data_IF_190735420163
#
_entry.id   IF_190735420163
#
_cell.length_a   1.000
_cell.length_b   1.000
_cell.length_c   1.000
_cell.angle_alpha   90.00
_cell.angle_beta   90.00
_cell.angle_gamma   90.00
#
_symmetry.space_group_name_H-M   'P 1'
#
loop_
_entity.id
_entity.type
_entity.pdbx_description
1 polymer ?
#
# COMPACT_ATOMS: atom_id res chain seq x y z
N UNK A 1 26.51 1.34 -51.25
CA UNK A 1 25.73 0.46 -50.13
C UNK A 1 25.57 1.63 -49.33
N UNK A 2 24.05 3.00 -49.55
CA UNK A 2 23.71 3.19 -48.26
C UNK A 2 22.37 2.72 -47.75
N UNK A 3 22.54 2.24 -46.45
CA UNK A 3 22.10 1.71 -45.33
C UNK A 3 20.89 2.56 -45.05
N UNK A 4 19.77 2.27 -45.50
CA UNK A 4 18.70 3.05 -45.35
C UNK A 4 17.91 2.66 -43.14
N UNK A 5 18.26 4.19 -43.15
CA UNK A 5 17.48 4.20 -41.73
C UNK A 5 15.94 3.47 -41.68
N UNK A 6 15.75 2.64 -41.06
CA UNK A 6 14.34 2.76 -40.97
C UNK A 6 13.63 2.66 -39.61
N UNK A 7 12.74 4.25 -40.55
CA UNK A 7 12.00 5.26 -39.45
C UNK A 7 11.52 4.22 -38.49
N UNK A 8 11.77 3.95 -37.24
CA UNK A 8 11.25 3.45 -35.93
C UNK A 8 9.59 4.45 -36.27
N UNK A 9 8.82 3.89 -36.25
CA UNK A 9 6.95 4.13 -36.14
C UNK A 9 6.75 3.85 -34.74
N UNK A 10 6.66 5.42 -34.32
CA UNK A 10 6.38 6.09 -32.58
C UNK A 10 4.73 5.17 -32.73
N UNK A 11 5.17 4.12 -31.90
CA UNK A 11 3.63 3.53 -31.30
C UNK A 11 2.96 4.67 -30.93
N UNK A 12 1.47 4.18 -30.77
CA UNK A 12 0.30 5.68 -31.43
C UNK A 12 0.68 5.97 -28.92
N UNK A 13 0.90 7.06 -28.66
CA UNK A 13 0.96 7.26 -27.13
C UNK A 13 -0.45 7.33 -26.54
N UNK A 14 -0.46 5.80 -26.02
CA UNK A 14 -1.52 5.90 -25.03
C UNK A 14 -1.87 6.62 -24.01
N UNK A 15 -2.48 7.85 -24.04
CA UNK A 15 -2.77 8.87 -22.75
C UNK A 15 -2.67 7.79 -21.81
N UNK A 16 -1.72 8.64 -20.50
CA UNK A 16 -2.43 7.81 -19.17
C UNK A 16 -3.63 8.57 -18.32
N UNK A 17 -4.57 8.14 -17.88
CA UNK A 17 -5.36 8.63 -16.78
C UNK A 17 -4.96 8.99 -15.93
N UNK A 18 -5.46 10.70 -15.61
CA UNK A 18 -4.23 11.42 -14.66
C UNK A 18 -5.21 12.31 -14.12
N UNK A 19 -5.76 12.27 -12.51
CA UNK A 19 -6.26 13.14 -11.72
C UNK A 19 -5.53 14.10 -10.59
N UNK A 20 -5.85 15.02 -10.28
CA UNK A 20 -4.74 16.24 -9.69
C UNK A 20 -5.42 16.54 -8.45
N UNK A 21 -4.74 16.52 -7.39
CA UNK A 21 -5.17 16.54 -5.72
C UNK A 21 -3.74 17.88 -5.02
N UNK A 22 -4.71 18.28 -4.20
CA UNK A 22 -3.96 18.99 -2.94
C UNK A 22 -3.36 18.38 -2.02
N UNK A 23 -2.39 18.94 -1.82
CA UNK A 23 -1.71 18.25 0.19
C UNK A 23 -2.51 19.32 0.70
N UNK A 24 -3.23 18.90 1.56
CA UNK A 24 -3.89 19.66 2.94
C UNK A 24 -3.28 20.17 3.85
N UNK A 25 -2.65 18.74 4.40
CA UNK A 25 -2.13 18.76 5.33
C UNK A 25 -0.69 17.93 5.19
N UNK A 26 0.40 17.92 6.39
CA UNK A 26 1.30 17.40 6.77
C UNK A 26 1.10 16.92 8.39
N UNK A 27 0.95 15.68 8.43
CA UNK A 27 0.90 14.69 9.64
C UNK A 27 2.03 14.31 9.99
N UNK A 28 2.27 14.48 11.38
CA UNK A 28 3.54 13.90 12.41
C UNK A 28 3.05 13.32 13.57
N UNK A 29 3.15 12.25 12.62
CA UNK A 29 2.76 10.88 14.20
C UNK A 29 3.33 10.19 14.94
N UNK A 30 3.64 9.95 16.11
CA UNK A 30 4.61 9.02 16.85
C UNK A 30 3.40 7.39 17.28
N UNK A 31 4.33 6.68 16.75
CA UNK A 31 3.92 5.52 16.83
C UNK A 31 4.73 4.73 18.14
N UNK A 32 3.93 4.00 19.31
CA UNK A 32 4.21 3.59 20.37
C UNK A 32 5.13 2.19 20.58
N UNK A 33 5.79 1.92 21.41
CA UNK A 33 6.38 0.71 21.67
C UNK A 33 5.59 -0.68 21.67
N UNK A 34 5.79 -1.57 20.52
CA UNK A 34 4.92 -2.79 20.06
C UNK A 34 4.05 -2.59 19.73
N UNK A 35 3.46 -1.36 19.35
CA UNK A 35 2.50 -1.38 18.00
C UNK A 35 3.05 -1.59 16.75
N UNK A 36 1.73 -2.35 15.88
CA UNK A 36 1.99 -2.46 14.81
C UNK A 36 1.93 -1.81 13.90
N UNK A 37 2.86 -1.34 13.19
CA UNK A 37 3.06 -0.50 12.28
C UNK A 37 2.00 -0.09 10.95
N UNK A 38 1.47 -1.23 10.60
CA UNK A 38 0.12 -0.81 9.74
C UNK A 38 -0.86 -0.29 10.42
N UNK A 39 -1.33 -0.82 10.83
CA UNK A 39 -2.72 -0.72 12.20
C UNK A 39 -2.26 0.81 12.43
N UNK A 40 -1.21 0.98 12.94
CA UNK A 40 -0.58 2.31 13.96
C UNK A 40 -1.06 3.31 12.77
N UNK A 41 -0.66 3.74 11.39
CA UNK A 41 -0.80 4.30 9.89
C UNK A 41 -2.36 4.65 9.54
N UNK A 42 -2.69 3.02 9.45
CA UNK A 42 -4.60 3.38 9.80
C UNK A 42 -5.49 4.48 10.69
N UNK A 43 -4.77 3.82 12.34
CA UNK A 43 -5.73 4.74 12.83
C UNK A 43 -5.10 6.03 13.07
N UNK A 44 -3.63 6.60 12.79
CA UNK A 44 -3.33 7.97 11.89
C UNK A 44 -4.46 8.42 11.06
N UNK A 45 -4.51 7.83 9.64
CA UNK A 45 -5.53 8.26 8.74
C UNK A 45 -7.09 8.24 9.18
N UNK A 46 -7.50 7.30 10.38
CA UNK A 46 -9.05 7.50 10.53
C UNK A 46 -9.22 8.67 11.42
N UNK A 47 -8.34 8.86 12.44
CA UNK A 47 -8.01 10.13 13.33
C UNK A 47 -8.11 11.49 12.75
N UNK A 48 -7.33 11.55 11.33
CA UNK A 48 -7.21 12.74 10.34
C UNK A 48 -7.92 12.86 9.55
N UNK A 49 -9.12 12.02 9.63
CA UNK A 49 -10.06 12.14 7.95
C UNK A 49 -9.09 11.62 6.76
N UNK A 50 -7.84 11.12 6.51
CA UNK A 50 -6.94 10.83 5.29
C UNK A 50 -7.84 9.80 4.77
N UNK A 51 -8.75 10.41 3.51
CA UNK A 51 -9.10 9.24 2.62
C UNK A 51 -8.38 8.81 1.63
N UNK A 52 -7.34 9.81 1.45
CA UNK A 52 -6.47 9.71 0.04
C UNK A 52 -5.02 10.77 0.67
N UNK A 53 -3.85 9.63 0.14
CA UNK A 53 -2.63 10.73 0.79
C UNK A 53 -1.75 9.81 0.35
N UNK A 54 -0.16 10.22 0.65
CA UNK A 54 1.09 9.70 0.90
C UNK A 54 1.80 9.50 2.46
N UNK A 55 1.85 8.26 2.35
CA UNK A 55 2.78 8.18 3.66
C UNK A 55 4.49 8.76 3.13
N UNK A 56 4.72 9.98 3.50
CA UNK A 56 5.86 10.46 3.21
C UNK A 56 6.75 9.71 3.50
N UNK A 57 7.31 9.67 4.34
CA UNK A 57 7.88 8.77 5.52
C UNK A 57 7.41 8.17 6.85
N UNK A 58 8.21 6.53 7.33
CA UNK A 58 8.10 6.27 7.88
C UNK A 58 9.58 5.66 8.77
N UNK A 59 9.38 6.16 9.82
CA UNK A 59 11.15 6.05 10.29
C UNK A 59 11.58 5.55 11.60
N UNK A 60 12.06 4.81 11.85
CA UNK A 60 12.48 4.31 13.51
C UNK A 60 13.14 3.05 13.09
N UNK A 61 13.07 2.13 14.37
CA UNK A 61 13.63 0.51 14.46
C UNK A 61 11.80 -0.40 14.88
N UNK A 62 12.30 -1.56 14.06
CA UNK A 62 10.97 -2.39 14.19
C UNK A 62 11.75 -3.60 15.51
N UNK A 63 10.58 -4.80 15.96
CA UNK A 63 11.13 -5.69 16.65
C UNK A 63 11.53 -6.99 16.17
N UNK A 64 10.63 -6.52 14.76
CA UNK A 64 10.64 -7.30 13.89
C UNK A 64 9.80 -6.72 12.98
N UNK A 65 10.02 -7.65 11.06
CA UNK A 65 10.07 -6.84 10.25
C UNK A 65 9.28 -8.25 9.31
N UNK A 66 7.98 -7.91 8.99
CA UNK A 66 7.66 -8.77 8.33
C UNK A 66 7.16 -8.34 6.75
N UNK A 67 7.03 -8.97 5.41
CA UNK A 67 6.85 -8.98 4.08
C UNK A 67 6.61 -9.62 3.60
N UNK A 68 5.76 -9.02 2.46
CA UNK A 68 5.29 -10.26 1.55
C UNK A 68 6.16 -9.32 0.21
N UNK A 69 6.54 -10.39 -1.07
CA UNK A 69 7.38 -10.12 -2.29
C UNK A 69 6.58 -11.22 -3.41
N UNK A 70 6.14 -10.66 -4.38
CA UNK A 70 5.82 -11.42 -5.24
C UNK A 70 6.98 -11.83 -6.06
N UNK A 71 7.36 -12.99 -5.77
CA UNK A 71 8.47 -13.54 -6.22
C UNK A 71 7.61 -14.31 -7.69
N UNK A 72 8.17 -13.77 -8.87
CA UNK A 72 8.10 -14.09 -10.34
C UNK A 72 9.10 -15.25 -9.88
N UNK A 73 9.09 -16.91 -9.73
CA UNK A 73 9.71 -17.72 -9.90
C UNK A 73 9.13 -18.00 -11.34
N UNK A 74 10.18 -18.34 -12.64
CA UNK A 74 9.49 -18.24 -14.07
C UNK A 74 8.30 -19.82 -13.97
N UNK A 75 7.31 -19.67 -14.30
CA UNK A 75 6.48 -20.75 -14.18
C UNK A 75 5.62 -20.54 -12.88
N UNK A 76 5.73 -20.09 -12.03
CA UNK A 76 4.79 -20.05 -10.97
C UNK A 76 3.98 -18.16 -11.15
N UNK A 77 2.92 -18.53 -11.61
CA UNK A 77 1.60 -17.40 -11.20
C UNK A 77 1.72 -16.55 -9.84
N UNK A 78 2.14 -15.79 -9.69
CA UNK A 78 1.93 -14.82 -8.90
C UNK A 78 2.30 -16.10 -7.43
N UNK A 79 3.35 -16.38 -7.11
CA UNK A 79 4.32 -16.61 -5.81
C UNK A 79 4.11 -15.62 -4.58
N UNK A 80 3.24 -15.55 -3.33
CA UNK A 80 3.30 -14.65 -2.61
C UNK A 80 4.50 -15.16 -1.71
N UNK A 81 5.19 -15.04 -1.79
CA UNK A 81 6.34 -15.14 -0.59
C UNK A 81 6.35 -13.77 0.69
N UNK A 82 6.47 -14.37 1.77
CA UNK A 82 6.50 -13.82 3.27
C UNK A 82 7.85 -14.10 3.94
N UNK A 83 8.29 -13.04 4.07
CA UNK A 83 9.54 -13.16 5.47
C UNK A 83 9.47 -12.37 6.46
N UNK A 84 9.42 -13.22 7.63
CA UNK A 84 9.22 -12.80 8.80
C UNK A 84 10.84 -12.34 9.28
N UNK A 85 11.37 -11.18 9.76
CA UNK A 85 12.46 -10.82 10.20
C UNK A 85 12.48 -10.56 11.19
N UNK A 86 13.10 -11.09 12.15
CA UNK A 86 12.96 -10.80 13.51
C UNK A 86 14.38 -10.24 13.56
N UNK A 87 14.06 -9.25 14.99
CA UNK A 87 15.73 -8.59 15.23
C UNK A 87 15.23 -6.74 15.14
N UNK A 88 16.40 -5.90 16.09
CA UNK A 88 16.29 -4.95 16.09
C UNK A 88 16.93 -4.32 14.42
N UNK A 89 15.46 -3.91 13.23
CA UNK A 89 15.70 -2.98 12.36
C UNK A 89 15.81 -1.43 12.29
N UNK A 90 16.23 -0.58 11.99
CA UNK A 90 16.28 0.79 11.33
C UNK A 90 15.40 0.31 10.48
N UNK A 91 14.36 0.92 9.58
CA UNK A 91 13.62 0.87 9.15
C UNK A 91 13.08 2.74 8.50
N UNK A 92 12.79 2.66 6.75
CA UNK A 92 12.65 3.64 6.47
C UNK A 92 11.12 2.85 5.22
N UNK A 93 9.87 3.63 4.98
CA UNK A 93 8.88 3.17 4.66
C UNK A 93 8.12 4.11 3.66
N UNK A 94 7.71 4.10 2.59
CA UNK A 94 7.02 4.81 1.65
C UNK A 94 5.77 4.29 1.19
N UNK A 95 4.60 5.36 0.95
CA UNK A 95 3.38 4.41 0.25
C UNK A 95 2.73 5.44 -0.38
N UNK A 96 1.20 4.73 -0.47
CA UNK A 96 -0.22 5.62 -0.98
C UNK A 96 -0.80 4.57 0.26
N UNK A 97 -1.82 6.06 0.48
CA UNK A 97 -3.46 6.01 0.97
C UNK A 97 -4.39 6.37 -0.15
N UNK A 98 -5.41 5.46 0.36
CA UNK A 98 -6.86 5.55 -0.40
C UNK A 98 -8.02 4.53 0.77
N UNK A 99 -8.70 4.57 0.22
CA UNK A 99 -9.86 4.16 0.66
C UNK A 99 -10.02 2.38 0.13
N UNK A 100 -10.43 1.82 0.72
CA UNK A 100 -11.50 0.54 0.53
C UNK A 100 -13.02 0.42 -0.14
N UNK A 101 -13.07 -0.15 -1.58
CA UNK A 101 -14.50 0.36 -2.10
C UNK A 101 -14.62 -1.13 -2.06
N UNK A 102 -15.50 -1.73 -1.49
CA UNK A 102 -16.35 -3.31 -2.08
C UNK A 102 -17.38 -3.06 -2.31
N UNK A 103 -18.26 -3.02 -3.60
CA UNK A 103 -19.27 -3.44 -3.88
C UNK A 103 -20.50 -4.24 -2.69
N UNK A 104 -21.43 -3.38 -2.48
CA UNK A 104 -22.71 -3.96 -1.50
C UNK A 104 -22.84 -5.30 -1.53
N UNK A 105 -22.66 -5.67 -2.97
CA UNK A 105 -23.40 -6.96 -3.43
C UNK A 105 -22.53 -8.25 -2.74
N UNK A 106 -21.07 -7.97 -2.48
CA UNK A 106 -20.41 -9.06 -2.16
C UNK A 106 -20.40 -9.25 -0.23
N UNK A 107 -20.43 -10.79 -0.14
CA UNK A 107 -20.07 -11.35 0.72
C UNK A 107 -18.62 -11.56 1.52
N UNK A 108 -18.73 -11.57 2.61
CA UNK A 108 -17.45 -11.79 3.34
C UNK A 108 -17.16 -13.09 2.87
N UNK A 109 -17.43 -13.85 2.49
CA UNK A 109 -17.40 -15.25 2.22
C UNK A 109 -17.34 -15.62 0.87
N UNK A 110 -17.38 -14.68 -0.04
CA UNK A 110 -17.20 -14.60 -1.39
C UNK A 110 -16.01 -14.02 -2.14
N UNK A 111 -15.15 -13.22 -0.88
CA UNK A 111 -14.00 -13.15 -0.96
C UNK A 111 -12.77 -14.04 -0.69
N UNK A 112 -12.06 -14.68 -1.74
CA UNK A 112 -10.80 -15.70 -1.39
C UNK A 112 -10.09 -15.37 -0.18
N UNK A 113 -9.96 -16.73 0.59
CA UNK A 113 -9.18 -16.47 1.61
C UNK A 113 -7.77 -15.86 1.31
N UNK A 114 -7.15 -16.20 0.42
CA UNK A 114 -5.72 -15.33 0.46
C UNK A 114 -5.62 -14.03 0.41
N UNK A 115 -6.81 -13.18 -0.18
CA UNK A 115 -6.71 -12.03 0.09
C UNK A 115 -7.51 -11.43 1.22
N UNK A 116 -8.11 -12.17 1.56
CA UNK A 116 -9.48 -12.02 2.61
C UNK A 116 -8.81 -10.85 4.15
N UNK A 117 -7.07 -11.35 4.16
CA UNK A 117 -6.32 -10.88 5.23
C UNK A 117 -5.26 -9.54 5.26
N UNK A 118 -5.45 -8.68 5.99
CA UNK A 118 -4.49 -7.62 5.95
C UNK A 118 -2.70 -8.60 6.43
N UNK A 119 -3.20 -9.66 7.45
CA UNK A 119 -2.11 -10.36 7.33
C UNK A 119 -1.53 -11.18 6.33
N UNK A 120 -1.89 -11.06 5.17
CA UNK A 120 -1.37 -12.30 4.05
C UNK A 120 -1.44 -10.83 2.87
N UNK A 121 -1.85 -9.61 2.82
CA UNK A 121 -1.39 -8.72 1.97
C UNK A 121 -0.93 -7.19 1.89
N UNK A 122 -1.37 -7.05 3.22
CA UNK A 122 -0.88 -5.58 3.89
C UNK A 122 -1.82 -4.59 3.64
N UNK A 123 -3.31 -5.32 3.54
CA UNK A 123 -4.44 -4.33 2.96
C UNK A 123 -5.37 -5.14 3.05
N UNK A 124 -5.72 -6.36 2.98
CA UNK A 124 -6.43 -7.19 2.73
C UNK A 124 -7.18 -7.22 0.93
N UNK A 125 -8.51 -7.70 1.31
CA UNK A 125 -9.08 -7.63 -0.41
C UNK A 125 -9.49 -6.30 -1.01
N UNK A 126 -8.60 -6.00 -1.21
CA UNK A 126 -9.02 -4.26 -1.91
C UNK A 126 -9.04 -3.31 -0.28
N UNK A 127 -7.98 -2.86 0.66
CA UNK A 127 -8.28 -2.54 2.01
C UNK A 127 -9.03 -2.73 2.94
N UNK A 128 -10.11 -4.11 2.93
CA UNK A 128 -11.23 -4.39 3.66
C UNK A 128 -10.75 -4.78 4.65
N UNK A 129 -10.84 -4.03 6.12
CA UNK A 129 -11.30 -4.68 6.96
C UNK A 129 -12.88 -4.15 6.74
N UNK A 130 -13.12 -3.27 6.16
CA UNK A 130 -14.94 -2.95 5.72
C UNK A 130 -14.76 -2.20 4.30
N UNK A 131 -15.74 -1.62 3.99
CA UNK A 131 -16.34 -0.87 2.82
C UNK A 131 -16.48 0.83 3.39
N UNK A 132 -15.30 1.89 3.08
CA UNK A 132 -14.84 2.73 3.68
C UNK A 132 -13.58 2.76 4.50
N UNK A 133 -12.67 1.91 5.27
CA UNK A 133 -12.09 1.51 5.58
C UNK A 133 -10.89 1.98 4.96
N UNK A 134 -9.62 2.42 5.69
CA UNK A 134 -8.33 3.13 4.99
C UNK A 134 -7.89 1.68 4.16
N UNK A 135 -6.56 2.27 3.30
CA UNK A 135 -6.31 1.91 2.06
C UNK A 135 -4.41 2.29 2.32
N UNK A 136 -4.05 1.47 2.49
CA UNK A 136 -2.26 1.40 2.96
C UNK A 136 -1.70 0.45 1.47
N UNK A 137 -0.26 0.98 0.40
CA UNK A 137 0.13 0.17 -0.31
C UNK A 137 1.62 0.67 0.46
N UNK A 138 2.19 0.26 1.30
CA UNK A 138 3.45 0.68 1.75
C UNK A 138 4.68 -0.46 1.30
N UNK A 139 5.52 0.33 0.65
CA UNK A 139 6.65 -0.50 0.61
C UNK A 139 7.92 -0.49 2.04
N UNK A 140 8.47 -0.70 2.33
CA UNK A 140 9.43 -0.84 3.56
C UNK A 140 10.50 -1.28 3.34
N UNK A 141 11.49 -0.46 3.57
CA UNK A 141 13.36 -1.30 4.03
C UNK A 141 13.17 -1.42 5.17
N UNK A 142 14.15 -2.10 5.44
CA UNK A 142 14.76 -2.35 7.03
C UNK A 142 16.14 -2.75 7.23
N UNK A 143 16.86 -2.70 7.67
CA UNK A 143 18.21 -2.81 7.91
C UNK A 143 19.02 -3.35 9.43
N UNK A 144 19.80 -3.92 9.10
CA UNK A 144 20.90 -4.19 10.61
C UNK A 144 21.90 -4.63 9.94
N UNK A 145 23.30 -4.68 10.62
CA UNK A 145 24.58 -4.97 10.47
C UNK A 145 24.73 -5.73 9.54
N UNK A 146 23.90 -7.00 9.38
CA UNK A 146 24.18 -8.03 8.89
C UNK A 146 23.22 -8.35 7.77
N UNK A 147 22.27 -7.51 7.34
CA UNK A 147 21.47 -7.85 6.67
C UNK A 147 20.57 -6.87 5.89
N UNK A 148 19.99 -6.04 4.91
CA UNK A 148 18.84 -4.92 4.29
C UNK A 148 17.51 -6.15 4.12
N UNK A 149 16.42 -6.02 4.55
CA UNK A 149 15.25 -6.29 3.98
C UNK A 149 14.42 -5.27 3.27
N UNK A 150 13.73 -5.59 2.09
CA UNK A 150 12.94 -4.93 1.48
C UNK A 150 11.65 -5.30 0.93
N UNK A 151 10.63 -4.95 1.01
CA UNK A 151 9.29 -5.63 0.29
C UNK A 151 7.83 -4.61 1.11
N UNK A 152 6.64 -5.31 0.40
CA UNK A 152 5.41 -4.78 0.64
C UNK A 152 5.34 -5.27 2.30
N UNK A 153 4.90 -3.76 3.43
CA UNK A 153 4.94 -3.93 4.44
C UNK A 153 3.31 -4.69 5.03
N UNK A 154 3.38 -5.96 5.92
CA UNK A 154 2.44 -6.56 6.64
C UNK A 154 2.02 -6.72 7.59
N UNK A 155 0.73 -6.70 8.07
CA UNK A 155 0.48 -6.77 9.64
C UNK A 155 1.83 -8.17 10.52
N UNK A 156 1.99 -8.22 11.70
CA UNK A 156 2.69 -8.36 12.69
C UNK A 156 4.08 -7.86 12.31
N UNK A 157 4.10 -6.76 11.45
CA UNK A 157 5.40 -5.49 12.06
C UNK A 157 5.24 -4.93 13.01
N UNK A 158 6.03 -4.81 13.93
CA UNK A 158 5.84 -4.20 15.74
C UNK A 158 7.35 -3.20 15.64
N UNK A 159 6.85 -2.41 16.33
CA UNK A 159 7.85 -1.39 16.69
C UNK A 159 8.53 -2.11 17.66
N UNK A 160 10.31 -1.73 17.64
CA UNK A 160 10.85 -1.49 19.13
C UNK A 160 11.36 -0.19 19.61
N UNK A 161 10.74 1.00 19.77
CA UNK A 161 10.93 2.08 20.32
C UNK A 161 9.95 2.57 20.87
N UNK A 162 9.97 3.62 21.32
CA UNK A 162 8.94 4.84 21.68
C UNK A 162 8.79 5.86 20.77
N UNK A 163 9.69 5.96 19.78
CA UNK A 163 10.32 7.29 18.72
C UNK A 163 9.94 6.97 17.07
N UNK A 164 9.10 6.09 17.05
CA UNK A 164 8.90 5.32 15.48
C UNK A 164 8.27 6.76 15.39
N UNK A 165 8.37 7.41 13.91
CA UNK A 165 7.63 8.28 13.47
C UNK A 165 7.06 8.42 12.01
N UNK A 166 6.11 8.53 12.47
CA UNK A 166 5.04 8.82 10.47
C UNK A 166 5.04 10.01 10.21
N UNK A 167 5.55 10.56 8.63
CA UNK A 167 4.95 11.73 8.26
C UNK A 167 4.04 11.12 7.04
N UNK A 168 2.73 11.67 6.82
CA UNK A 168 1.39 11.42 6.08
C UNK A 168 1.09 12.73 5.35
N UNK A 169 0.85 12.89 4.34
CA UNK A 169 0.73 13.88 3.74
C UNK A 169 -0.87 13.37 2.85
N UNK A 170 -2.13 14.15 3.79
CA UNK A 170 -3.20 14.40 3.46
C UNK A 170 -3.37 15.25 2.36
N UNK A 171 -3.98 14.59 1.12
CA UNK A 171 -4.56 14.86 -0.51
C UNK A 171 -6.01 14.65 -0.51
N UNK A 172 -6.48 15.97 -0.99
CA UNK A 172 -8.24 16.26 -1.50
C UNK A 172 -8.02 16.32 -2.55
N UNK A 173 -9.21 16.61 -3.14
CA UNK A 173 -9.60 16.34 -4.60
C UNK A 173 -9.23 15.19 -5.51
N UNK A 174 -8.47 14.22 -4.76
CA UNK A 174 -8.61 13.08 -6.03
C UNK A 174 -9.34 12.05 -4.11
N UNK A 175 -9.71 11.11 -4.86
CA UNK A 175 -9.85 9.65 -4.11
C UNK A 175 -9.06 8.57 -4.65
N UNK A 176 -8.56 7.50 -4.26
CA UNK A 176 -8.13 6.69 -4.44
C UNK A 176 -8.41 5.34 -3.83
N UNK A 177 -9.29 4.88 -4.61
CA UNK A 177 -10.11 3.88 -4.46
C UNK A 177 -9.16 2.14 -4.50
N UNK A 178 -9.05 1.26 -3.31
CA UNK A 178 -8.51 -0.01 -3.76
C UNK A 178 -9.91 -1.14 -4.15
N UNK A 179 -10.26 -1.00 -5.09
CA UNK A 179 -12.03 -1.74 -5.27
C UNK A 179 -11.92 -3.14 -5.40
N UNK A 180 -12.97 -3.89 -5.04
CA UNK A 180 -13.21 -4.94 -5.06
C UNK A 180 -15.01 -5.30 -5.36
N UNK A 181 -15.09 -5.78 -6.88
CA UNK A 181 -16.44 -5.99 -7.41
C UNK A 181 -16.71 -7.32 -7.42
N UNK A 182 -17.71 -7.49 -8.34
CA UNK A 182 -18.42 -9.04 -8.68
C UNK A 182 -18.10 -9.58 -9.90
N UNK A 183 -16.58 -9.23 -10.37
CA UNK A 183 -16.22 -9.65 -11.09
C UNK A 183 -15.28 -11.17 -10.23
N UNK A 184 -14.90 -10.76 -9.21
CA UNK A 184 -14.27 -11.27 -8.13
C UNK A 184 -12.44 -11.79 -8.60
N UNK A 185 -11.84 -12.00 -7.39
CA UNK A 185 -9.90 -11.79 -8.00
C UNK A 185 -9.61 -12.81 -9.64
N UNK A 186 -8.57 -12.05 -9.98
CA UNK A 186 -8.38 -11.23 -9.89
C UNK A 186 -9.25 -9.96 -10.79
N UNK A 187 -9.85 -9.69 -11.53
CA UNK A 187 -10.43 -9.09 -12.53
C UNK A 187 -10.97 -7.94 -11.73
N UNK A 188 -11.88 -7.95 -10.41
CA UNK A 188 -12.78 -7.09 -10.01
C UNK A 188 -11.73 -6.40 -8.71
N UNK A 189 -10.30 -7.11 -8.23
CA UNK A 189 -9.89 -6.21 -7.55
C UNK A 189 -8.63 -4.90 -8.56
N UNK A 190 -9.30 -3.50 -8.26
CA UNK A 190 -8.38 -2.62 -9.32
C UNK A 190 -8.26 -1.20 -8.21
N UNK A 191 -7.27 -0.49 -8.78
CA UNK A 191 -7.37 0.66 -8.36
C UNK A 191 -7.82 1.97 -9.08
N UNK A 192 -8.83 2.40 -8.44
CA UNK A 192 -9.82 3.49 -9.81
C UNK A 192 -9.60 4.97 -9.20
N UNK A 193 -9.00 5.97 -9.38
CA UNK A 193 -9.01 7.05 -9.40
C UNK A 193 -9.77 7.82 -9.65
N UNK A 194 -10.90 8.98 -8.94
CA UNK A 194 -11.49 9.63 -8.96
C UNK A 194 -11.02 10.55 -8.94
N UNK A 195 -11.89 12.08 -10.01
CA UNK A 195 -11.46 13.39 -9.28
C UNK A 195 -13.24 13.75 -8.57
N UNK A 196 -12.43 14.30 -7.05
CA UNK A 196 -13.53 14.75 -6.36
C UNK A 196 -13.38 15.95 -6.65
N UNK A 197 -15.06 16.63 -6.61
CA UNK A 197 -15.47 17.93 -6.72
C UNK A 197 -15.82 18.24 -5.37
N UNK A 198 -15.14 18.94 -4.72
CA UNK A 198 -15.57 20.45 -4.01
C UNK A 198 -16.51 20.68 -4.26
N UNK A 199 -17.91 20.44 -3.45
CA UNK A 199 -19.19 21.63 -3.70
C UNK A 199 -18.91 23.33 -3.48
#
# INVERSE_FOLDING_TARGET
MTEEIDEVQNAPTKKRPTVKGKIDEIIYAQVGYGEDLLHAIWDVCKENDVKTGVLLDATGCMKNLRVHAIAAEPGQPAGIHYEDVPGCLEVSAHGIIGMGWVDKSIKAEDIPGLIRSSYDTGFGAAGFVEHGSPYAHIHIVGSSPKRTICGHLIEGSFTATQYFELIIAKVSGVLLKAKYDSRGYPDGYTHELVQEHRP
#
